data_IF_580547623955
#
_entry.id   IF_580547623955
#
_cell.length_a   1.000
_cell.length_b   1.000
_cell.length_c   1.000
_cell.angle_alpha   90.00
_cell.angle_beta   90.00
_cell.angle_gamma   90.00
#
_symmetry.space_group_name_H-M   'P 1'
#
loop_
_entity.id
_entity.type
_entity.pdbx_description
1 polymer ?
#
# COMPACT_ATOMS: atom_id res chain seq x y z
N UNK A 1 52.87 -19.26 -50.33
CA UNK A 1 51.58 -18.29 -50.26
C UNK A 1 50.18 -19.07 -49.21
N UNK A 2 49.77 -17.94 -48.94
CA UNK A 2 48.37 -17.63 -48.39
C UNK A 2 48.40 -17.45 -47.10
N UNK A 3 48.97 -16.64 -46.51
CA UNK A 3 47.97 -15.73 -45.33
C UNK A 3 46.33 -15.55 -45.11
N UNK A 4 45.64 -16.12 -45.13
CA UNK A 4 44.08 -15.97 -45.12
C UNK A 4 43.93 -15.50 -43.99
N UNK A 5 44.22 -14.27 -43.36
CA UNK A 5 43.44 -13.19 -42.42
C UNK A 5 42.38 -12.83 -42.70
N UNK A 6 41.38 -13.70 -42.15
CA UNK A 6 39.75 -13.44 -41.97
C UNK A 6 39.92 -12.24 -41.01
N UNK A 7 39.33 -10.99 -41.99
CA UNK A 7 38.76 -9.80 -41.76
C UNK A 7 37.61 -9.84 -41.76
N UNK A 8 36.56 -10.57 -40.65
CA UNK A 8 35.37 -10.76 -40.42
C UNK A 8 34.68 -9.06 -40.05
N UNK A 9 34.40 -8.51 -40.75
CA UNK A 9 33.35 -7.05 -40.38
C UNK A 9 32.46 -7.27 -39.64
N UNK A 10 32.86 -6.55 -38.64
CA UNK A 10 31.82 -6.21 -37.30
C UNK A 10 30.93 -5.60 -37.81
N UNK A 11 29.96 -6.72 -37.70
CA UNK A 11 28.42 -5.96 -37.59
C UNK A 11 28.11 -4.69 -37.08
N UNK A 12 27.30 -3.53 -37.19
CA UNK A 12 27.10 -2.70 -36.49
C UNK A 12 26.51 -3.17 -35.59
N UNK A 13 26.68 -2.53 -34.21
CA UNK A 13 26.36 -2.88 -33.15
C UNK A 13 24.57 -2.63 -32.92
N UNK A 14 23.63 -2.98 -32.34
CA UNK A 14 22.40 -1.91 -32.27
C UNK A 14 22.66 -1.00 -31.59
N UNK A 15 22.26 0.52 -31.65
CA UNK A 15 22.23 1.62 -30.80
C UNK A 15 22.67 1.43 -29.85
N UNK A 16 21.18 0.72 -28.82
CA UNK A 16 20.90 -0.02 -27.63
C UNK A 16 22.25 -0.57 -27.09
N UNK A 17 22.82 -1.44 -27.62
CA UNK A 17 23.70 -2.43 -27.00
C UNK A 17 25.16 -1.09 -26.83
N UNK A 18 25.15 -0.11 -28.05
CA UNK A 18 26.55 0.42 -28.14
C UNK A 18 26.66 1.66 -26.20
N UNK A 19 25.17 1.78 -26.53
CA UNK A 19 24.71 2.43 -25.37
C UNK A 19 24.59 2.05 -24.05
N UNK A 20 24.52 0.68 -23.62
CA UNK A 20 24.87 0.00 -22.82
C UNK A 20 26.37 -0.23 -22.09
N UNK A 21 27.21 -0.71 -23.48
CA UNK A 21 28.42 -0.80 -22.81
C UNK A 21 29.00 0.63 -22.54
N UNK A 22 29.04 1.36 -23.43
CA UNK A 22 29.63 2.98 -22.88
C UNK A 22 28.82 3.02 -21.56
N UNK A 23 27.63 3.21 -21.01
CA UNK A 23 27.42 3.58 -19.62
C UNK A 23 28.10 2.41 -18.85
N UNK A 24 28.17 1.19 -19.22
CA UNK A 24 28.90 0.30 -18.30
C UNK A 24 30.52 0.49 -17.93
N UNK A 25 31.09 0.52 -19.11
CA UNK A 25 32.63 1.06 -19.30
C UNK A 25 32.63 2.58 -17.92
N UNK A 26 32.03 3.17 -18.04
CA UNK A 26 31.85 4.47 -17.30
C UNK A 26 31.66 4.22 -16.00
N UNK A 27 30.65 3.59 -15.67
CA UNK A 27 30.63 2.78 -14.23
C UNK A 27 31.93 1.85 -13.47
N UNK A 28 31.98 1.11 -14.41
CA UNK A 28 33.23 0.34 -13.92
C UNK A 28 34.48 1.29 -14.07
N UNK A 29 34.85 2.24 -14.73
CA UNK A 29 36.11 2.94 -14.76
C UNK A 29 35.97 4.78 -15.33
N UNK A 30 35.35 5.37 -14.22
CA UNK A 30 34.78 7.29 -14.44
C UNK A 30 36.34 7.72 -14.60
N UNK A 31 36.89 7.39 -14.68
CA UNK A 31 38.71 8.23 -14.58
C UNK A 31 39.01 8.00 -16.70
N UNK A 32 39.38 6.35 -16.73
CA UNK A 32 40.02 6.27 -18.15
C UNK A 32 38.56 6.17 -18.99
N UNK A 33 36.92 6.02 -18.64
CA UNK A 33 36.19 5.67 -19.55
C UNK A 33 35.15 7.09 -19.22
N UNK A 34 35.32 8.63 -19.56
CA UNK A 34 34.68 9.64 -19.55
C UNK A 34 33.85 9.33 -20.79
N UNK A 35 32.13 10.04 -19.79
CA UNK A 35 30.86 9.87 -20.67
C UNK A 35 30.89 10.80 -21.93
N UNK A 36 30.68 10.34 -23.47
CA UNK A 36 30.71 10.94 -24.47
C UNK A 36 29.69 12.58 -24.16
N UNK A 37 30.13 13.65 -24.25
CA UNK A 37 30.25 14.83 -24.01
C UNK A 37 28.40 15.24 -24.34
N UNK A 38 27.80 14.83 -25.33
CA UNK A 38 25.94 14.72 -25.53
C UNK A 38 26.10 13.91 -24.12
N UNK A 39 26.10 13.03 -23.72
CA UNK A 39 25.61 12.51 -22.78
C UNK A 39 25.94 13.20 -21.08
N UNK A 40 26.94 13.92 -20.81
CA UNK A 40 27.67 14.35 -19.95
C UNK A 40 26.39 15.93 -20.24
N UNK A 41 26.25 16.23 -21.00
CA UNK A 41 25.40 17.03 -21.01
C UNK A 41 24.01 16.95 -20.63
N UNK A 42 23.79 16.03 -21.48
CA UNK A 42 22.22 15.44 -21.25
C UNK A 42 21.80 15.38 -19.70
N UNK A 43 22.82 14.29 -18.84
CA UNK A 43 22.87 14.62 -17.25
C UNK A 43 22.95 15.45 -16.87
N UNK A 44 23.73 16.49 -17.03
CA UNK A 44 23.94 17.59 -16.60
C UNK A 44 22.57 18.70 -15.81
N UNK A 45 21.65 18.64 -17.45
CA UNK A 45 21.13 18.89 -17.95
C UNK A 45 19.46 18.86 -16.55
N UNK A 46 19.58 17.21 -16.80
CA UNK A 46 18.51 16.24 -16.37
C UNK A 46 18.73 16.10 -14.65
N UNK A 47 19.72 16.18 -14.67
CA UNK A 47 20.12 16.68 -12.82
C UNK A 47 19.73 18.56 -12.45
N UNK A 48 19.89 18.92 -13.17
CA UNK A 48 19.29 20.30 -12.92
C UNK A 48 17.84 20.91 -13.37
N UNK A 49 17.22 20.07 -13.96
CA UNK A 49 15.80 19.84 -14.22
C UNK A 49 15.12 19.42 -12.51
N UNK A 50 15.45 18.20 -12.30
CA UNK A 50 15.54 17.74 -10.92
C UNK A 50 15.42 18.36 -9.57
N UNK A 51 16.42 19.30 -9.56
CA UNK A 51 16.92 20.17 -8.39
C UNK A 51 15.36 21.04 -8.79
N UNK A 52 15.23 21.77 -9.70
CA UNK A 52 14.41 22.96 -10.19
C UNK A 52 12.92 22.19 -9.63
N UNK A 53 12.52 21.04 -10.19
CA UNK A 53 11.37 20.31 -9.89
C UNK A 53 11.05 20.72 -8.42
N UNK A 54 11.89 20.27 -7.32
CA UNK A 54 11.92 20.19 -6.28
C UNK A 54 11.69 21.85 -5.85
N UNK A 55 12.31 22.49 -6.06
CA UNK A 55 12.28 24.00 -5.89
C UNK A 55 11.41 24.93 -6.59
N UNK A 56 10.50 24.76 -7.48
CA UNK A 56 9.28 24.74 -8.29
C UNK A 56 8.45 24.17 -8.71
N UNK A 57 7.14 24.27 -8.36
CA UNK A 57 5.89 23.66 -8.43
C UNK A 57 5.19 23.41 -9.88
N UNK A 58 5.84 24.19 -10.78
CA UNK A 58 4.73 24.62 -12.18
C UNK A 58 6.21 24.70 -12.77
N UNK A 59 5.92 23.69 -14.00
CA UNK A 59 6.85 22.94 -15.42
C UNK A 59 7.55 24.35 -16.23
N UNK A 60 6.41 25.29 -16.25
CA UNK A 60 6.37 26.47 -17.19
C UNK A 60 7.83 27.37 -17.28
N UNK A 61 7.80 27.75 -15.52
CA UNK A 61 9.15 28.12 -14.92
C UNK A 61 10.32 27.66 -15.20
N UNK A 62 10.02 26.31 -14.96
CA UNK A 62 11.62 25.43 -15.32
C UNK A 62 12.32 25.64 -16.93
N UNK A 63 11.36 25.49 -17.48
CA UNK A 63 11.41 25.83 -19.52
C UNK A 63 11.98 26.75 -19.58
N UNK A 64 11.20 28.15 -18.82
CA UNK A 64 12.46 29.00 -19.30
C UNK A 64 13.98 29.36 -18.53
N UNK A 65 14.21 28.89 -17.32
CA UNK A 65 15.14 28.92 -16.80
C UNK A 65 16.14 28.14 -17.34
N UNK A 66 15.69 27.05 -18.01
CA UNK A 66 16.35 25.67 -18.88
C UNK A 66 16.79 26.27 -20.05
N UNK A 67 16.09 27.10 -20.90
CA UNK A 67 16.11 27.58 -22.48
C UNK A 67 16.88 28.77 -22.39
N UNK A 68 16.72 29.76 -20.79
CA UNK A 68 17.69 30.59 -21.00
C UNK A 68 19.27 30.05 -20.98
N UNK A 69 19.50 29.33 -20.29
CA UNK A 69 20.49 28.59 -19.97
C UNK A 69 21.31 27.80 -20.78
N UNK A 70 20.23 26.78 -21.85
CA UNK A 70 20.61 25.75 -22.93
C UNK A 70 20.05 25.93 -23.54
N UNK A 71 20.96 26.63 -24.40
CA UNK A 71 20.27 26.77 -26.35
C UNK A 71 19.63 25.91 -27.06
N UNK A 72 18.89 24.96 -26.56
CA UNK A 72 18.05 24.09 -26.63
C UNK A 72 16.31 24.53 -26.92
N UNK A 73 15.70 23.35 -28.01
CA UNK A 73 14.47 23.58 -28.33
C UNK A 73 13.50 23.09 -27.02
N UNK A 74 12.31 24.01 -26.67
CA UNK A 74 11.50 23.65 -25.47
C UNK A 74 10.64 22.20 -25.88
N UNK A 75 10.99 21.26 -26.89
CA UNK A 75 10.82 19.98 -27.18
C UNK A 75 11.60 19.02 -26.57
N UNK A 76 13.05 19.25 -26.50
CA UNK A 76 13.91 18.83 -25.54
C UNK A 76 13.66 19.09 -24.22
N UNK A 77 13.35 19.66 -23.69
CA UNK A 77 13.73 20.61 -22.14
C UNK A 77 12.63 19.36 -21.44
N UNK A 78 10.98 19.56 -22.20
CA UNK A 78 10.17 18.69 -22.08
C UNK A 78 10.83 17.08 -21.72
N UNK A 79 10.95 16.62 -23.00
CA UNK A 79 12.01 14.90 -23.09
C UNK A 79 12.88 14.93 -21.37
N UNK A 80 13.72 15.79 -20.92
CA UNK A 80 14.79 15.83 -20.08
C UNK A 80 13.59 16.05 -18.89
N UNK A 81 12.83 16.96 -18.46
CA UNK A 81 11.92 16.79 -17.27
C UNK A 81 10.97 15.59 -17.05
N UNK A 82 10.50 15.07 -18.28
CA UNK A 82 9.97 13.50 -18.11
C UNK A 82 11.17 12.79 -17.75
N UNK A 83 12.34 12.31 -18.25
CA UNK A 83 13.33 11.96 -18.04
C UNK A 83 13.71 11.81 -16.51
N UNK A 84 13.61 13.38 -16.05
CA UNK A 84 14.04 13.80 -14.26
C UNK A 84 12.99 12.95 -13.66
N UNK A 85 11.67 13.17 -14.21
CA UNK A 85 10.77 12.68 -13.19
C UNK A 85 10.78 11.10 -13.33
N UNK A 86 10.88 10.30 -14.43
CA UNK A 86 11.46 8.89 -14.16
C UNK A 86 12.39 8.43 -13.75
N UNK A 87 13.65 9.23 -13.70
CA UNK A 87 14.92 8.41 -12.61
C UNK A 87 14.48 9.09 -10.84
N UNK A 88 14.24 10.14 -10.68
CA UNK A 88 14.12 11.00 -9.29
C UNK A 88 13.39 10.89 -8.65
N UNK A 89 11.78 10.75 -9.33
CA UNK A 89 10.55 10.62 -8.98
C UNK A 89 10.45 11.81 -8.07
N UNK A 90 10.82 13.01 -8.20
CA UNK A 90 11.04 14.17 -7.44
C UNK A 90 9.86 14.80 -7.83
N UNK A 91 8.83 14.16 -8.26
CA UNK A 91 7.61 14.87 -8.14
C UNK A 91 7.27 13.79 -6.93
N UNK A 92 6.61 14.37 -5.21
CA UNK A 92 5.84 14.02 -4.96
C UNK A 92 4.17 14.42 -5.66
N UNK A 93 4.04 13.41 -6.18
CA UNK A 93 2.48 13.46 -6.36
C UNK A 93 1.60 13.94 -5.24
N UNK A 94 1.18 15.26 -5.22
CA UNK A 94 0.24 15.60 -4.16
C UNK A 94 -0.26 14.84 -3.02
N UNK A 95 0.58 14.78 -2.10
CA UNK A 95 0.10 13.18 -1.46
C UNK A 95 -1.46 13.83 -0.80
N UNK A 96 -2.14 13.85 -1.28
CA UNK A 96 -3.77 13.64 -0.66
C UNK A 96 -3.74 13.30 0.83
N UNK A 97 -3.02 12.05 1.21
CA UNK A 97 -3.06 11.85 2.61
C UNK A 97 -2.06 12.48 3.37
N UNK A 98 -0.84 13.20 3.06
CA UNK A 98 -0.28 13.64 4.20
C UNK A 98 -1.14 15.06 3.96
N UNK A 99 -1.35 15.80 3.14
CA UNK A 99 -2.54 17.28 3.19
C UNK A 99 -3.42 16.94 4.00
N UNK A 100 -4.17 15.91 3.96
CA UNK A 100 -5.65 15.31 5.11
C UNK A 100 -5.05 15.44 6.07
N UNK A 101 -3.58 14.90 6.54
CA UNK A 101 -3.36 14.47 7.63
C UNK A 101 -2.85 15.71 8.44
N UNK A 102 -2.54 16.80 7.56
CA UNK A 102 -2.06 17.75 8.36
C UNK A 102 -2.78 19.23 8.58
N UNK A 103 -3.61 18.94 7.56
CA UNK A 103 -5.43 19.62 7.99
C UNK A 103 -5.93 19.57 8.65
N UNK A 104 -6.13 18.02 8.73
CA UNK A 104 -6.94 17.50 10.09
C UNK A 104 -6.10 18.27 11.72
N UNK A 105 -4.77 17.78 11.61
CA UNK A 105 -3.71 18.44 12.67
C UNK A 105 -3.85 19.79 12.88
N UNK A 106 -3.90 20.91 12.08
CA UNK A 106 -4.04 22.00 12.00
C UNK A 106 -5.58 22.61 12.45
N UNK A 107 -6.59 21.91 12.49
CA UNK A 107 -8.20 21.98 12.76
C UNK A 107 -7.90 22.38 14.02
N UNK A 108 -7.61 20.76 14.31
CA UNK A 108 -7.56 20.76 15.76
C UNK A 108 -6.70 21.29 16.63
N UNK A 109 -5.64 21.84 15.83
CA UNK A 109 -4.79 22.72 17.32
C UNK A 109 -5.76 24.43 17.34
N UNK A 110 -6.21 24.65 15.99
CA UNK A 110 -7.79 25.56 15.84
C UNK A 110 -8.25 25.38 17.41
N UNK A 111 -9.12 24.38 17.13
CA UNK A 111 -9.92 23.91 18.18
C UNK A 111 -9.64 24.18 19.73
N UNK A 112 -8.17 23.57 19.62
CA UNK A 112 -7.55 23.79 21.13
C UNK A 112 -7.15 25.23 21.61
N UNK A 113 -6.79 26.20 20.83
CA UNK A 113 -6.53 27.60 21.05
C UNK A 113 -8.02 27.98 21.07
N UNK A 114 -8.82 28.21 19.93
CA UNK A 114 -10.34 28.60 21.09
C UNK A 114 -10.52 28.52 22.10
N UNK A 115 -10.73 27.23 22.44
CA UNK A 115 -10.79 26.64 23.73
C UNK A 115 -10.34 27.69 24.90
N UNK A 116 -8.37 27.53 24.66
CA UNK A 116 -7.79 28.27 25.82
C UNK A 116 -8.28 29.55 25.89
N UNK A 117 -8.47 30.66 24.61
CA UNK A 117 -9.00 31.97 24.86
C UNK A 117 -10.25 32.06 25.21
N UNK A 118 -11.12 30.89 24.88
CA UNK A 118 -12.58 31.05 25.59
C UNK A 118 -13.46 32.06 24.47
N UNK A 119 -13.33 31.74 23.54
CA UNK A 119 -13.95 32.41 22.11
C UNK A 119 -14.56 30.81 21.41
N UNK A 120 -15.72 30.84 22.21
CA UNK A 120 -16.98 29.78 22.05
C UNK A 120 -17.91 29.57 20.84
N UNK A 121 -17.41 30.71 20.13
CA UNK A 121 -18.18 31.20 18.90
C UNK A 121 -17.77 30.45 18.09
N UNK A 122 -16.02 30.97 17.84
CA UNK A 122 -15.19 30.14 16.69
C UNK A 122 -14.71 28.88 17.03
N UNK A 123 -14.98 28.64 18.45
CA UNK A 123 -14.66 27.01 19.04
C UNK A 123 -15.61 25.99 18.10
N UNK A 124 -17.08 26.43 18.46
CA UNK A 124 -18.12 25.60 17.77
C UNK A 124 -17.78 26.06 16.49
N UNK A 125 -17.74 26.58 15.46
CA UNK A 125 -17.46 26.87 14.26
C UNK A 125 -16.62 25.78 13.26
N UNK A 126 -14.51 26.04 14.41
CA UNK A 126 -13.90 24.56 14.41
C UNK A 126 -14.41 23.53 14.36
N UNK A 127 -15.10 22.87 14.89
CA UNK A 127 -15.91 21.53 15.31
C UNK A 127 -16.49 21.50 13.79
N UNK A 128 -17.09 22.47 13.60
CA UNK A 128 -18.17 21.78 12.46
C UNK A 128 -17.21 21.55 11.01
N UNK A 129 -16.29 22.75 11.31
CA UNK A 129 -15.82 22.23 10.16
C UNK A 129 -14.61 21.01 10.30
N UNK A 130 -14.28 20.72 11.31
CA UNK A 130 -13.38 19.27 11.00
C UNK A 130 -14.42 18.24 11.07
N UNK A 131 -15.88 18.08 11.32
CA UNK A 131 -16.68 17.65 10.78
C UNK A 131 -16.94 17.03 9.38
N UNK A 132 -17.09 18.54 8.61
CA UNK A 132 -17.40 18.39 7.32
C UNK A 132 -15.89 17.79 6.66
N UNK A 133 -14.97 18.32 7.03
CA UNK A 133 -13.57 17.74 6.80
C UNK A 133 -13.64 15.88 6.87
N UNK A 134 -13.58 15.38 7.81
CA UNK A 134 -13.72 13.92 8.16
C UNK A 134 -15.04 13.02 7.51
N UNK A 135 -15.73 13.64 7.16
CA UNK A 135 -16.82 13.80 6.26
C UNK A 135 -18.06 12.05 7.71
N UNK A 136 -18.39 11.55 6.57
CA UNK A 136 -19.62 10.45 7.49
C UNK A 136 -18.43 9.23 8.36
N UNK A 137 -18.99 8.86 9.19
CA UNK A 137 -18.08 7.44 9.48
C UNK A 137 -18.58 6.39 8.49
N UNK A 138 -17.11 5.79 7.70
CA UNK A 138 -17.77 4.98 6.94
C UNK A 138 -18.56 3.53 7.15
N UNK A 139 -19.53 3.75 6.69
CA UNK A 139 -20.81 2.51 7.17
C UNK A 139 -19.95 0.93 7.32
N UNK A 140 -19.16 0.47 8.62
CA UNK A 140 -18.87 -0.79 8.78
C UNK A 140 -19.53 -1.60 7.83
N UNK A 141 -18.53 -2.01 6.39
CA UNK A 141 -18.59 -3.39 5.54
C UNK A 141 -18.78 -4.49 7.08
N UNK A 142 -20.51 -4.29 6.79
CA UNK A 142 -20.80 -5.68 7.44
C UNK A 142 -19.98 -7.15 6.90
N UNK A 143 -19.03 -7.44 7.96
CA UNK A 143 -18.21 -8.66 7.67
C UNK A 143 -19.28 -9.83 7.30
N UNK A 144 -19.53 -10.32 6.01
CA UNK A 144 -20.20 -11.69 5.66
C UNK A 144 -20.28 -12.91 6.46
N UNK A 145 -19.20 -13.11 7.30
CA UNK A 145 -19.10 -14.25 8.39
C UNK A 145 -19.85 -14.11 9.99
N UNK A 146 -20.07 -13.33 9.71
CA UNK A 146 -21.25 -12.98 11.01
C UNK A 146 -22.74 -13.23 10.32
N UNK A 147 -22.90 -13.54 9.05
CA UNK A 147 -24.15 -13.77 8.77
C UNK A 147 -24.39 -15.36 8.47
N UNK A 148 -22.91 -16.01 8.96
CA UNK A 148 -23.10 -17.41 9.23
C UNK A 148 -24.19 -17.59 10.08
N UNK A 149 -25.14 -18.03 10.31
CA UNK A 149 -26.01 -18.67 11.47
C UNK A 149 -24.92 -20.12 11.92
N UNK A 150 -24.52 -19.73 13.10
CA UNK A 150 -23.49 -20.77 13.39
C UNK A 150 -24.63 -21.52 14.05
N UNK A 151 -24.78 -22.87 13.28
CA UNK A 151 -25.70 -24.05 13.63
C UNK A 151 -24.59 -24.94 14.51
N UNK A 152 -24.89 -24.69 16.31
CA UNK A 152 -24.38 -25.58 17.05
C UNK A 152 -24.51 -26.66 17.30
N UNK A 153 -24.31 -28.00 17.04
CA UNK A 153 -24.79 -29.32 16.94
C UNK A 153 -24.43 -29.57 18.70
N UNK A 154 -24.96 -30.26 19.31
CA UNK A 154 -24.89 -31.11 20.57
C UNK A 154 -24.82 -32.51 19.99
N UNK A 155 -24.15 -33.26 20.25
CA UNK A 155 -23.79 -35.00 20.04
C UNK A 155 -23.92 -35.44 21.67
N UNK A 156 -25.37 -36.28 21.00
CA UNK A 156 -25.77 -37.10 22.17
C UNK A 156 -25.27 -38.52 21.76
N UNK A 157 -25.10 -39.01 23.27
CA UNK A 157 -24.28 -40.48 22.91
C UNK A 157 -25.63 -41.28 23.68
N UNK A 158 -26.52 -42.01 22.99
CA UNK A 158 -27.53 -43.00 23.05
C UNK A 158 -26.92 -44.42 23.23
N UNK A 159 -26.56 -45.69 24.48
CA UNK A 159 -26.58 -46.84 23.46
C UNK A 159 -25.56 -46.80 22.77
N UNK A 160 -24.64 -46.30 22.79
CA UNK A 160 -23.37 -46.26 21.70
C UNK A 160 -23.38 -45.95 20.37
N UNK A 161 -24.65 -44.89 20.09
CA UNK A 161 -24.71 -44.58 18.88
C UNK A 161 -24.13 -42.93 19.06
N UNK A 162 -23.64 -42.38 18.50
CA UNK A 162 -23.37 -40.90 18.23
C UNK A 162 -24.50 -40.07 17.57
N UNK A 163 -25.70 -39.36 17.78
CA UNK A 163 -26.54 -38.56 17.08
C UNK A 163 -26.79 -37.07 17.11
N UNK A 164 -26.00 -36.32 16.35
CA UNK A 164 -25.80 -35.07 16.12
C UNK A 164 -27.46 -34.22 15.83
N UNK A 165 -27.52 -33.98 17.00
CA UNK A 165 -28.54 -33.01 17.11
C UNK A 165 -28.11 -31.29 17.10
N UNK A 166 -29.28 -30.60 16.25
CA UNK A 166 -28.71 -29.42 15.55
C UNK A 166 -28.90 -28.69 16.85
N UNK A 167 -28.80 -27.46 17.72
CA UNK A 167 -29.11 -26.80 19.05
C UNK A 167 -30.61 -26.13 18.66
N UNK A 168 -30.85 -25.87 17.12
CA UNK A 168 -31.95 -25.23 17.00
C UNK A 168 -33.64 -25.96 17.10
N UNK A 169 -33.25 -27.84 16.76
CA UNK A 169 -34.22 -28.39 16.99
C UNK A 169 -34.68 -28.63 18.49
N UNK A 170 -33.48 -28.51 19.12
CA UNK A 170 -34.14 -28.69 20.87
C UNK A 170 -35.00 -27.54 21.16
N UNK A 171 -34.84 -26.36 20.51
CA UNK A 171 -35.86 -25.29 21.33
C UNK A 171 -37.12 -25.54 21.06
N UNK A 172 -37.13 -26.74 19.82
CA UNK A 172 -38.92 -26.41 19.48
C UNK A 172 -39.09 -28.08 20.42
N UNK A 173 -38.81 -28.61 20.83
CA UNK A 173 -38.91 -29.87 21.74
C UNK A 173 -40.03 -29.65 23.15
N UNK A 174 -41.00 -30.42 23.14
CA UNK A 174 -41.59 -29.95 24.23
C UNK A 174 -40.79 -29.81 25.91
N UNK A 175 -41.71 -29.84 26.77
CA UNK A 175 -40.61 -29.66 28.01
C UNK A 175 -40.09 -30.81 28.64
N UNK A 176 -41.33 -31.75 28.59
CA UNK A 176 -41.14 -33.25 28.63
C UNK A 176 -39.99 -33.90 28.07
N UNK A 177 -39.99 -33.99 26.50
CA UNK A 177 -38.77 -34.54 25.60
C UNK A 177 -37.78 -33.97 26.76
N UNK A 178 -37.19 -32.31 26.68
CA UNK A 178 -36.27 -31.41 26.82
C UNK A 178 -35.66 -32.57 28.01
N UNK A 179 -36.70 -32.82 29.19
CA UNK A 179 -36.36 -33.44 30.34
C UNK A 179 -36.02 -34.63 30.29
N UNK A 180 -36.23 -35.28 29.57
CA UNK A 180 -35.97 -36.91 29.34
C UNK A 180 -34.75 -36.92 28.66
N UNK A 181 -34.12 -36.00 27.53
CA UNK A 181 -33.25 -35.77 26.74
C UNK A 181 -32.14 -35.37 28.02
N UNK A 182 -31.84 -34.77 28.74
CA UNK A 182 -31.57 -34.16 29.66
C UNK A 182 -30.88 -34.94 31.02
N UNK A 183 -31.99 -36.21 31.48
CA UNK A 183 -31.85 -37.38 32.19
C UNK A 183 -31.01 -38.20 31.42
N UNK A 184 -30.85 -38.60 30.17
CA UNK A 184 -30.40 -39.79 29.66
C UNK A 184 -29.03 -39.31 29.65
N UNK A 185 -28.31 -37.97 29.59
CA UNK A 185 -27.37 -37.44 29.84
C UNK A 185 -26.42 -37.84 31.07
N UNK A 186 -27.51 -37.45 31.96
CA UNK A 186 -26.88 -38.00 33.43
C UNK A 186 -27.05 -39.61 33.45
N UNK A 187 -26.16 -40.32 32.32
CA UNK A 187 -25.91 -41.58 33.21
C UNK A 187 -25.09 -41.73 34.34
N UNK A 188 -25.41 -41.99 35.60
CA UNK A 188 -24.20 -42.37 36.09
C UNK A 188 -23.00 -43.26 35.88
N UNK A 189 -21.62 -42.74 35.64
CA UNK A 189 -20.54 -43.85 35.43
C UNK A 189 -20.42 -44.84 36.34
N UNK A 190 -20.35 -46.31 36.22
CA UNK A 190 -20.47 -47.14 36.91
C UNK A 190 -18.86 -47.77 37.47
N UNK A 191 -18.34 -47.76 38.56
CA UNK A 191 -17.32 -47.57 39.06
C UNK A 191 -16.09 -48.53 38.47
N UNK A 192 -16.99 -49.71 37.29
CA UNK A 192 -15.75 -50.26 36.35
C UNK A 192 -15.59 -49.48 35.59
N UNK A 193 -16.01 -48.43 34.36
CA UNK A 193 -15.53 -47.21 33.57
C UNK A 193 -15.20 -46.48 33.78
N UNK A 194 -15.43 -46.00 35.44
CA UNK A 194 -13.89 -45.01 36.08
C UNK A 194 -12.54 -45.74 35.55
N UNK A 195 -12.39 -46.90 36.50
CA UNK A 195 -11.32 -47.29 36.41
C UNK A 195 -10.57 -47.66 34.61
N UNK A 196 -11.31 -47.78 33.73
CA UNK A 196 -10.53 -48.02 32.92
C UNK A 196 -10.04 -46.59 32.16
N UNK A 197 -10.76 -45.83 32.33
CA UNK A 197 -10.32 -44.19 32.35
C UNK A 197 -8.94 -44.02 33.01
N UNK A 198 -8.86 -44.33 34.21
CA UNK A 198 -7.27 -43.86 34.79
C UNK A 198 -6.40 -44.67 34.77
N UNK A 199 -6.63 -45.39 33.68
CA UNK A 199 -5.58 -46.32 33.33
C UNK A 199 -4.66 -46.08 32.26
N UNK A 200 -5.81 -45.04 31.45
CA UNK A 200 -5.24 -44.96 29.90
C UNK A 200 -4.33 -43.78 30.34
#
# INVERSE_FOLDING_TARGET
MNNNRLTASKSKAALEEQSYDLIQQHIIDPENSPLPEHLRVQCNRVLQIARLLDDYPNESHIINIMLAKYRISRTQIRKDIALAKELFKTQHQFDWDFWYSWMIKDQIQLIRDCKLKGDLKQWNNAKKVLHQMIGEKPASVEDPRRMEKNVFYIQINSMGQKVDIPLNAIRNLSQEEQKVLVDSMYTPIDDAQAEEIMNS
#
